data_IF_714728936310
#
_entry.id   IF_714728936310
#
_cell.length_a   1.000
_cell.length_b   1.000
_cell.length_c   1.000
_cell.angle_alpha   90.00
_cell.angle_beta   90.00
_cell.angle_gamma   90.00
#
_symmetry.space_group_name_H-M   'P 1'
#
loop_
_entity.id
_entity.type
_entity.pdbx_description
1 polymer ?
#
# COMPACT_ATOMS: atom_id res chain seq x y z
N UNK A 1 -30.97 -6.48 -15.90
CA UNK A 1 -30.03 -5.81 -15.09
C UNK A 1 -29.09 -5.85 -15.89
N UNK A 2 -28.46 -4.17 -16.25
CA UNK A 2 -27.46 -3.99 -16.97
C UNK A 2 -26.05 -4.15 -16.02
N UNK A 3 -24.81 -5.03 -16.85
CA UNK A 3 -23.83 -5.50 -16.21
C UNK A 3 -22.87 -4.16 -16.18
N UNK A 4 -22.99 -2.84 -15.86
CA UNK A 4 -22.81 -1.45 -15.56
C UNK A 4 -22.16 -1.61 -14.44
N UNK A 5 -22.80 -2.03 -12.92
CA UNK A 5 -22.20 -1.53 -12.03
C UNK A 5 -20.76 -1.64 -11.63
N UNK A 6 -19.99 -0.45 -11.14
CA UNK A 6 -19.14 -0.39 -11.01
C UNK A 6 -18.21 -1.85 -10.20
N UNK A 7 -17.27 -3.10 -10.81
CA UNK A 7 -16.60 -3.82 -10.62
C UNK A 7 -15.48 -3.18 -9.49
N UNK A 8 -15.56 -3.60 -8.64
CA UNK A 8 -13.92 -3.55 -7.57
C UNK A 8 -13.48 -4.89 -7.76
N UNK A 9 -11.92 -4.45 -8.60
CA UNK A 9 -10.85 -5.41 -8.71
C UNK A 9 -10.30 -5.61 -7.54
N UNK A 10 -10.71 -6.66 -6.65
CA UNK A 10 -9.84 -6.98 -5.49
C UNK A 10 -8.55 -7.96 -5.47
N UNK A 11 -7.02 -8.11 -4.60
CA UNK A 11 -6.69 -8.74 -4.55
C UNK A 11 -6.78 -10.08 -3.73
N UNK A 12 -6.44 -10.63 -4.19
CA UNK A 12 -6.52 -12.33 -3.89
C UNK A 12 -6.02 -12.30 -2.54
N UNK A 13 -6.34 -12.78 -1.27
CA UNK A 13 -6.03 -13.57 -0.02
C UNK A 13 -4.58 -14.02 -0.30
N UNK A 14 -3.48 -13.37 0.44
CA UNK A 14 -2.23 -14.31 0.48
C UNK A 14 -2.35 -15.77 1.02
N UNK A 15 -1.61 -17.23 0.06
CA UNK A 15 -1.99 -18.24 0.49
C UNK A 15 -1.63 -18.49 1.83
N UNK A 16 -0.51 -17.82 2.62
CA UNK A 16 -0.52 -18.45 3.80
C UNK A 16 -1.33 -18.07 5.15
N UNK A 17 -2.41 -17.09 4.63
CA UNK A 17 -3.37 -16.46 5.51
C UNK A 17 -4.72 -17.16 5.40
N UNK A 18 -4.81 -17.84 3.75
CA UNK A 18 -5.35 -18.95 3.64
C UNK A 18 -5.59 -20.33 4.19
N UNK A 19 -4.06 -20.41 4.78
CA UNK A 19 -4.42 -21.93 5.47
C UNK A 19 -3.80 -21.91 6.62
N UNK A 20 -2.86 -20.97 7.42
CA UNK A 20 -3.03 -20.48 8.74
C UNK A 20 -4.04 -19.59 9.20
N UNK A 21 -4.91 -19.01 8.43
CA UNK A 21 -5.63 -17.73 9.32
C UNK A 21 -4.96 -16.74 8.99
N UNK A 22 -5.76 -15.61 9.16
CA UNK A 22 -4.66 -14.16 9.13
C UNK A 22 -5.62 -13.18 9.74
N UNK A 23 -5.26 -11.85 9.98
CA UNK A 23 -6.00 -10.44 10.14
C UNK A 23 -5.54 -9.36 9.33
N UNK A 24 -6.72 -8.89 8.02
CA UNK A 24 -6.40 -8.24 7.03
C UNK A 24 -6.02 -6.66 8.23
N UNK A 25 -4.97 -6.43 8.16
CA UNK A 25 -4.63 -5.04 8.65
C UNK A 25 -4.47 -3.71 7.96
N UNK A 26 -4.63 -3.38 6.77
CA UNK A 26 -4.99 -2.77 5.97
C UNK A 26 -5.63 -3.34 4.58
N UNK A 27 -6.06 -2.63 3.58
CA UNK A 27 -6.73 -2.59 2.47
C UNK A 27 -6.97 -1.24 1.66
N UNK A 28 -5.92 -0.75 1.03
CA UNK A 28 -5.69 0.26 -0.07
C UNK A 28 -6.60 -0.25 -1.35
N UNK A 29 -7.34 1.38 -2.09
CA UNK A 29 -8.24 0.94 -3.17
C UNK A 29 -7.70 2.51 -3.94
N UNK A 30 -8.02 2.03 -5.27
CA UNK A 30 -7.67 3.38 -6.00
C UNK A 30 -9.55 3.77 -6.38
N UNK A 31 -9.85 4.73 -5.97
CA UNK A 31 -11.62 5.02 -6.53
C UNK A 31 -11.45 6.56 -7.24
N UNK A 32 -12.31 7.08 -7.74
CA UNK A 32 -12.00 7.88 -8.44
C UNK A 32 -10.89 8.73 -8.54
N UNK A 33 -9.79 8.30 -8.66
CA UNK A 33 -8.82 8.72 -9.14
C UNK A 33 -7.71 9.52 -7.56
N UNK A 34 -8.54 9.16 -6.40
CA UNK A 34 -7.73 8.98 -5.15
C UNK A 34 -7.58 7.51 -4.16
N UNK A 35 -6.74 7.82 -3.25
CA UNK A 35 -6.79 6.42 -2.70
C UNK A 35 -7.68 6.31 -1.44
N UNK A 36 -8.69 5.36 -1.06
CA UNK A 36 -9.43 4.86 -0.50
C UNK A 36 -8.79 3.84 0.81
N UNK A 37 -8.26 4.51 1.98
CA UNK A 37 -7.77 3.19 3.01
C UNK A 37 -9.22 2.78 3.85
N UNK A 38 -8.69 1.46 4.18
CA UNK A 38 -9.30 0.98 5.79
C UNK A 38 -8.80 0.00 6.57
N UNK A 39 -8.28 0.43 7.79
CA UNK A 39 -7.54 0.11 8.81
C UNK A 39 -8.23 -0.72 9.57
N UNK A 40 -7.71 -1.41 10.10
CA UNK A 40 -7.63 -2.37 11.82
C UNK A 40 -6.77 -2.06 12.83
N UNK A 41 -7.17 -1.39 13.89
CA UNK A 41 -6.23 -1.58 15.00
C UNK A 41 -5.91 -3.03 15.71
N UNK A 42 -4.38 -3.21 14.87
CA UNK A 42 -3.90 -4.65 14.74
C UNK A 42 -2.95 -4.49 15.33
N UNK A 43 -1.93 -3.50 16.07
CA UNK A 43 -0.59 -3.49 16.44
C UNK A 43 -0.69 -2.84 18.14
N UNK A 44 -0.04 -2.95 19.02
CA UNK A 44 -0.09 -2.52 20.40
C UNK A 44 1.04 -1.51 20.31
N UNK A 45 2.17 -1.66 19.52
CA UNK A 45 3.14 -0.47 19.45
C UNK A 45 3.17 0.48 17.95
N UNK A 46 3.02 1.49 17.72
CA UNK A 46 2.89 2.35 16.80
C UNK A 46 4.00 2.38 15.60
N UNK A 47 5.52 1.98 16.52
CA UNK A 47 6.34 1.59 15.32
C UNK A 47 6.58 0.40 14.44
N UNK A 48 5.38 -0.63 14.83
CA UNK A 48 5.07 -1.52 14.09
C UNK A 48 4.29 -1.28 12.57
N UNK A 49 3.66 0.10 12.81
CA UNK A 49 3.21 0.68 11.68
C UNK A 49 4.31 0.83 10.54
N UNK A 50 5.73 1.95 11.07
CA UNK A 50 6.52 2.11 10.94
C UNK A 50 7.27 1.19 9.30
N UNK A 51 7.29 0.04 10.24
CA UNK A 51 7.60 -1.34 9.47
C UNK A 51 6.89 -1.64 8.28
N UNK A 52 5.91 -2.01 8.89
CA UNK A 52 5.05 -1.86 7.57
C UNK A 52 4.60 -1.19 6.48
N UNK A 53 5.05 0.10 6.33
CA UNK A 53 5.00 0.99 6.17
C UNK A 53 6.14 0.66 4.41
N UNK A 54 7.65 0.44 5.06
CA UNK A 54 9.06 0.36 4.86
C UNK A 54 8.78 -0.57 3.91
N UNK A 55 8.20 -2.26 4.61
CA UNK A 55 7.60 -3.16 3.78
C UNK A 55 7.10 -3.29 2.61
N UNK A 56 5.67 -2.33 2.23
CA UNK A 56 5.50 -1.67 1.23
C UNK A 56 6.07 -1.00 0.51
N UNK A 57 6.65 0.22 0.62
CA UNK A 57 7.37 0.68 0.08
C UNK A 57 8.72 -0.15 -1.17
N UNK A 58 8.82 -1.25 -0.05
CA UNK A 58 9.68 -2.16 -0.44
C UNK A 58 9.07 -3.31 -1.64
N UNK A 59 8.07 -3.28 -1.61
CA UNK A 59 7.09 -4.63 -2.64
C UNK A 59 7.11 -3.77 -3.63
N UNK A 60 6.18 -2.63 -3.23
CA UNK A 60 5.97 -1.11 -4.77
C UNK A 60 7.51 -1.77 -5.23
N UNK A 61 8.80 -0.70 -4.74
CA UNK A 61 9.94 -0.96 -5.54
C UNK A 61 10.11 -2.18 -6.29
N UNK A 62 10.16 -3.40 -5.50
CA UNK A 62 10.29 -5.02 -6.79
C UNK A 62 8.93 -4.73 -7.91
N UNK A 63 8.05 -4.11 -7.43
CA UNK A 63 7.10 -4.47 -8.93
C UNK A 63 7.80 -3.15 -9.75
N UNK A 64 8.29 -2.11 -9.51
CA UNK A 64 8.54 -1.10 -10.40
C UNK A 64 9.83 -2.11 -10.89
N UNK A 65 10.81 -2.52 -10.41
CA UNK A 65 11.91 -3.05 -10.98
C UNK A 65 11.67 -4.47 -12.09
N UNK A 66 10.30 -5.13 -11.76
CA UNK A 66 9.92 -5.61 -12.47
C UNK A 66 9.33 -5.35 -14.01
N UNK A 67 8.59 -4.18 -13.77
CA UNK A 67 7.92 -3.67 -14.87
C UNK A 67 8.38 -2.55 -15.53
N UNK A 68 9.62 -2.28 -15.04
CA UNK A 68 10.21 -0.61 -15.87
C UNK A 68 11.67 -1.31 -16.11
N UNK A 69 12.52 -0.07 -16.42
CA UNK A 69 13.89 -0.75 -16.75
C UNK A 69 14.46 0.30 -15.36
N UNK A 70 13.81 0.70 -14.16
CA UNK A 70 14.34 1.01 -13.04
C UNK A 70 14.73 -0.27 -12.05
N UNK A 71 16.01 0.05 -11.61
CA UNK A 71 15.99 -0.90 -10.90
C UNK A 71 15.68 -0.70 -8.73
N UNK A 72 15.65 -2.34 -8.29
CA UNK A 72 14.58 -1.59 -7.26
C UNK A 72 15.24 -0.63 -6.21
N UNK A 73 16.10 -0.14 -6.36
CA UNK A 73 17.03 0.59 -5.06
C UNK A 73 16.73 2.07 -5.98
N UNK A 74 16.80 2.39 -7.50
CA UNK A 74 16.56 3.12 -8.24
C UNK A 74 14.73 4.15 -7.47
N UNK A 75 14.23 2.29 -7.88
CA UNK A 75 12.79 2.86 -7.09
C UNK A 75 12.61 3.38 -5.50
N UNK A 76 12.88 2.49 -5.13
CA UNK A 76 12.87 2.77 -3.68
C UNK A 76 13.75 4.51 -2.77
N UNK A 77 14.26 4.71 -3.19
CA UNK A 77 15.07 5.80 -3.33
C UNK A 77 13.84 6.63 -3.93
N UNK A 78 13.19 6.70 -4.58
CA UNK A 78 11.77 7.85 -5.60
C UNK A 78 11.13 7.61 -4.26
N UNK A 79 10.89 6.47 -4.08
CA UNK A 79 8.95 6.49 -3.02
C UNK A 79 9.80 6.98 -1.76
N UNK A 80 10.69 6.14 -1.43
CA UNK A 80 11.43 7.49 -0.32
C UNK A 80 11.32 8.97 0.01
N UNK A 81 11.69 9.56 -1.66
CA UNK A 81 11.83 10.79 -1.59
C UNK A 81 10.23 11.37 -1.94
N UNK A 82 9.10 10.41 -1.89
CA UNK A 82 7.87 11.35 -2.39
C UNK A 82 7.53 11.10 -0.69
N UNK A 83 7.33 10.16 0.05
CA UNK A 83 7.29 9.85 1.40
C UNK A 83 7.55 11.21 2.41
N UNK A 84 9.22 11.80 2.28
CA UNK A 84 10.30 12.54 2.42
C UNK A 84 9.27 14.06 2.53
N UNK A 85 8.59 14.26 1.10
CA UNK A 85 8.39 15.58 0.75
C UNK A 85 6.91 15.95 1.28
N UNK A 86 6.21 14.43 1.54
CA UNK A 86 5.04 14.92 1.78
C UNK A 86 4.79 15.06 3.39
N UNK A 87 5.46 14.43 4.27
CA UNK A 87 5.89 14.78 5.77
C UNK A 87 6.55 15.66 5.89
N UNK A 88 7.00 16.86 5.34
CA UNK A 88 7.15 18.23 5.29
C UNK A 88 5.83 19.15 4.62
N UNK A 89 5.10 18.89 4.31
CA UNK A 89 3.85 19.58 4.19
C UNK A 89 2.98 19.28 4.81
N UNK A 90 3.16 20.36 5.92
CA UNK A 90 1.87 20.35 7.11
C UNK A 90 0.61 21.16 6.89
N UNK A 91 0.50 21.22 5.64
CA UNK A 91 -0.89 21.77 4.86
C UNK A 91 -2.25 20.75 4.58
N UNK A 92 -1.52 19.61 4.29
CA UNK A 92 -2.35 18.93 3.74
C UNK A 92 -3.34 17.56 4.43
N UNK A 93 -2.87 17.77 5.96
CA UNK A 93 -3.76 16.68 6.80
C UNK A 93 -5.21 17.60 7.32
N UNK A 94 -5.16 18.98 6.92
CA UNK A 94 -6.25 19.62 7.46
C UNK A 94 -7.27 19.98 6.96
#
# INVERSE_FOLDING_TARGET
MTDDEPRFEALDVPPDALEQGGIEVLRAAVVDGAVSVALRRSFEDPATWGRLLVDLARQAALVYARETELSEEEAFARIRAGMEAESLDPERFN
#
